data_IF_761742721921
#
_entry.id   IF_761742721921
#
_cell.length_a   1.000
_cell.length_b   1.000
_cell.length_c   1.000
_cell.angle_alpha   90.00
_cell.angle_beta   90.00
_cell.angle_gamma   90.00
#
_symmetry.space_group_name_H-M   'P 1'
#
loop_
_entity.id
_entity.type
_entity.pdbx_description
1 polymer ?
#
# COMPACT_ATOMS: atom_id res chain seq x y z
N UNK A 1 9.04 -20.01 36.74
CA UNK A 1 9.84 -19.28 36.14
C UNK A 1 8.93 -18.51 34.54
N UNK A 2 8.60 -17.72 34.79
CA UNK A 2 8.03 -17.65 33.01
C UNK A 2 9.10 -16.83 32.08
N UNK A 3 9.29 -17.32 31.01
CA UNK A 3 9.76 -17.62 30.28
C UNK A 3 10.21 -16.32 29.52
N UNK A 4 11.41 -15.58 29.85
CA UNK A 4 11.50 -13.86 29.08
C UNK A 4 11.38 -13.87 27.95
N UNK A 5 10.40 -13.42 27.02
CA UNK A 5 9.90 -13.24 25.54
C UNK A 5 11.73 -12.55 25.41
N UNK A 6 11.87 -12.72 24.07
CA UNK A 6 12.77 -12.12 22.93
C UNK A 6 12.27 -10.75 22.69
N UNK A 7 12.83 -9.71 22.51
CA UNK A 7 12.09 -8.41 21.85
C UNK A 7 11.10 -8.86 20.58
N UNK A 8 11.90 -9.56 19.59
CA UNK A 8 10.84 -10.20 18.10
C UNK A 8 9.81 -10.67 18.57
N UNK A 9 9.64 -11.62 19.79
CA UNK A 9 8.63 -11.89 20.74
C UNK A 9 7.51 -11.78 21.27
N UNK A 10 7.93 -10.15 21.56
CA UNK A 10 6.89 -9.28 22.50
C UNK A 10 6.36 -8.62 20.96
N UNK A 11 7.27 -8.53 19.94
CA UNK A 11 6.58 -7.21 19.03
C UNK A 11 5.35 -8.75 18.60
N UNK A 12 5.89 -9.60 17.97
CA UNK A 12 4.84 -10.66 17.47
C UNK A 12 3.71 -10.84 18.67
N UNK A 13 3.40 -11.07 19.54
CA UNK A 13 2.82 -11.44 20.53
C UNK A 13 2.20 -10.18 21.01
N UNK A 14 2.40 -8.36 20.48
CA UNK A 14 1.49 -7.45 20.51
C UNK A 14 1.03 -7.67 19.57
N UNK A 15 0.97 -7.66 17.91
CA UNK A 15 0.24 -8.04 17.04
C UNK A 15 -1.27 -9.26 17.11
N UNK A 16 -0.59 -10.41 17.36
CA UNK A 16 -1.27 -11.51 18.06
C UNK A 16 -2.54 -11.23 18.48
N UNK A 17 -2.20 -10.52 20.33
CA UNK A 17 -3.15 -10.04 21.29
C UNK A 17 -3.10 -8.66 21.33
N UNK A 18 -2.36 -7.65 21.64
CA UNK A 18 -2.75 -6.35 22.30
C UNK A 18 -3.10 -5.60 20.84
N UNK A 19 -2.88 -6.02 19.70
CA UNK A 19 -3.55 -5.27 18.19
C UNK A 19 -4.36 -6.32 17.48
N UNK A 20 -4.68 -7.45 18.12
CA UNK A 20 -5.33 -8.63 16.96
C UNK A 20 -6.53 -7.90 16.44
N UNK A 21 -7.41 -7.20 17.15
CA UNK A 21 -8.47 -6.54 16.35
C UNK A 21 -8.59 -5.32 15.55
N UNK A 22 -6.89 -4.65 15.10
CA UNK A 22 -6.75 -3.60 14.92
C UNK A 22 -5.76 -3.74 13.97
N UNK A 23 -4.55 -4.99 13.81
CA UNK A 23 -3.71 -5.44 12.71
C UNK A 23 -4.12 -6.71 12.74
N UNK A 24 -4.04 -7.66 13.13
CA UNK A 24 -4.19 -8.83 12.60
C UNK A 24 -5.70 -9.32 11.70
N UNK A 25 -6.69 -8.76 12.54
CA UNK A 25 -8.63 -9.24 11.98
C UNK A 25 -8.09 -8.31 10.62
N UNK A 26 -7.79 -7.38 10.73
CA UNK A 26 -8.40 -6.60 9.21
C UNK A 26 -7.74 -6.80 7.83
N UNK A 27 -5.66 -7.22 8.40
CA UNK A 27 -5.20 -7.90 7.53
C UNK A 27 -5.55 -9.48 7.15
N UNK A 28 -6.10 -10.17 8.03
CA UNK A 28 -6.69 -11.64 7.54
C UNK A 28 -7.95 -11.08 6.60
N UNK A 29 -8.99 -10.21 6.95
CA UNK A 29 -10.38 -9.88 6.31
C UNK A 29 -9.30 -9.50 4.87
N UNK A 30 -8.57 -8.42 4.64
CA UNK A 30 -8.26 -8.09 3.06
C UNK A 30 -7.32 -9.37 2.19
N UNK A 31 -6.80 -10.38 3.18
CA UNK A 31 -6.33 -11.08 2.24
C UNK A 31 -7.05 -12.67 1.65
N UNK A 32 -8.56 -12.55 2.44
CA UNK A 32 -9.63 -13.61 2.05
C UNK A 32 -10.57 -12.74 1.47
N UNK A 33 -11.07 -11.37 1.72
CA UNK A 33 -11.92 -11.36 1.04
C UNK A 33 -11.80 -10.14 -0.60
N UNK A 34 -10.09 -9.88 -0.82
CA UNK A 34 -9.78 -10.27 -1.96
C UNK A 34 -8.80 -10.95 -2.94
N UNK A 35 -9.03 -12.39 -2.37
CA UNK A 35 -8.21 -13.35 -2.84
C UNK A 35 -6.33 -13.32 -2.76
N UNK A 36 -5.97 -12.66 -1.55
CA UNK A 36 -4.87 -11.57 -2.36
C UNK A 36 -3.71 -12.85 -2.05
N UNK A 37 -3.93 -14.06 -1.63
CA UNK A 37 -2.81 -15.08 -1.51
C UNK A 37 -3.38 -16.47 -1.93
N UNK A 38 -2.48 -17.07 -2.88
CA UNK A 38 -3.20 -18.60 -3.26
C UNK A 38 -2.06 -19.48 -2.92
N UNK A 39 -2.28 -21.01 -3.12
CA UNK A 39 -1.85 -21.65 -2.82
C UNK A 39 0.02 -21.75 -3.72
N UNK A 40 1.00 -21.94 -3.55
CA UNK A 40 1.79 -22.29 -4.35
C UNK A 40 2.13 -20.77 -4.79
N UNK A 41 1.71 -19.34 -3.96
CA UNK A 41 1.95 -18.35 -4.64
C UNK A 41 3.75 -18.01 -3.89
N UNK A 42 4.51 -17.23 -5.00
CA UNK A 42 6.05 -16.94 -4.32
C UNK A 42 5.92 -15.43 -4.30
N UNK A 43 5.60 -14.75 -2.93
CA UNK A 43 5.32 -13.09 -2.63
C UNK A 43 6.58 -12.87 -2.19
N UNK A 44 6.93 -11.72 -3.00
CA UNK A 44 7.62 -10.89 -2.89
C UNK A 44 7.36 -9.67 -1.62
N UNK A 45 8.04 -9.57 -0.42
CA UNK A 45 7.50 -8.28 0.32
C UNK A 45 8.29 -7.22 0.25
N UNK A 46 7.70 -6.31 0.08
CA UNK A 46 9.00 -4.93 -0.67
C UNK A 46 8.78 -3.92 0.45
N UNK A 47 10.03 -3.98 1.07
CA UNK A 47 10.39 -3.03 2.05
C UNK A 47 11.18 -1.99 1.95
N UNK A 48 10.28 -0.92 2.36
CA UNK A 48 11.37 0.32 2.41
C UNK A 48 11.76 1.12 3.10
N UNK A 49 11.39 0.39 4.31
CA UNK A 49 12.69 0.96 5.87
C UNK A 49 11.23 1.90 6.72
N UNK A 50 10.22 1.76 6.02
CA UNK A 50 8.91 2.79 6.95
C UNK A 50 8.54 1.66 7.68
N UNK A 51 7.47 2.41 8.38
CA UNK A 51 6.70 1.59 9.38
C UNK A 51 5.67 0.18 8.65
N UNK A 52 5.07 1.18 7.97
CA UNK A 52 3.82 0.26 7.15
C UNK A 52 4.64 -0.97 5.98
N UNK A 53 5.72 -0.98 5.34
CA UNK A 53 6.64 -1.84 4.66
C UNK A 53 6.89 -2.69 6.04
N UNK A 54 7.64 -2.22 7.00
CA UNK A 54 8.39 -3.64 8.11
C UNK A 54 6.92 -4.44 8.89
N UNK A 55 5.61 -3.60 9.60
CA UNK A 55 4.49 -4.64 9.76
C UNK A 55 4.11 -5.33 8.85
N UNK A 56 3.66 -4.99 6.98
CA UNK A 56 3.35 -5.73 6.56
C UNK A 56 4.27 -6.93 6.03
N UNK A 57 5.55 -6.49 6.39
CA UNK A 57 6.83 -8.13 6.15
C UNK A 57 6.37 -8.88 7.44
N UNK A 58 6.01 -8.03 8.26
CA UNK A 58 5.88 -9.04 10.02
C UNK A 58 4.70 -9.51 9.61
N UNK A 59 3.14 -9.23 8.89
CA UNK A 59 2.11 -9.80 9.38
C UNK A 59 1.77 -10.81 7.90
N UNK A 60 2.84 -10.39 7.09
CA UNK A 60 2.90 -11.64 6.49
C UNK A 60 3.91 -13.05 6.78
N UNK A 61 5.06 -12.48 7.38
CA UNK A 61 5.75 -13.76 8.17
C UNK A 61 5.32 -14.65 8.97
N UNK A 62 4.11 -13.66 10.01
CA UNK A 62 3.14 -14.15 10.77
C UNK A 62 1.93 -15.47 10.05
N UNK A 63 1.38 -14.88 9.24
CA UNK A 63 0.77 -15.71 8.33
C UNK A 63 0.87 -16.82 7.45
N UNK A 64 2.22 -16.69 6.89
CA UNK A 64 3.18 -18.15 6.47
C UNK A 64 3.10 -18.99 7.58
N UNK A 65 3.34 -18.70 8.84
CA UNK A 65 4.17 -19.70 10.06
C UNK A 65 2.48 -20.38 10.27
N UNK A 66 1.27 -19.47 10.37
CA UNK A 66 -0.24 -20.30 10.64
C UNK A 66 -1.07 -19.99 9.91
N UNK A 67 -0.53 -20.71 8.91
CA UNK A 67 -1.70 -20.67 7.57
C UNK A 67 -1.40 -22.18 7.43
N UNK A 68 -2.85 -22.60 7.19
CA UNK A 68 -2.92 -23.94 6.35
C UNK A 68 -2.67 -23.53 4.68
N UNK A 69 -2.56 -22.42 3.84
CA UNK A 69 -2.05 -21.94 2.45
C UNK A 69 -0.87 -22.21 2.11
N UNK A 70 -0.14 -23.30 1.87
CA UNK A 70 1.22 -23.47 1.46
C UNK A 70 1.24 -22.16 0.33
N UNK A 71 2.74 -20.98 1.23
CA UNK A 71 2.90 -20.02 0.00
C UNK A 71 4.48 -19.65 0.50
N UNK A 72 5.68 -19.38 -0.33
CA UNK A 72 6.74 -18.46 -0.07
C UNK A 72 6.97 -17.36 -0.21
N UNK A 73 7.94 -16.69 1.21
CA UNK A 73 8.27 -15.44 1.08
C UNK A 73 9.55 -15.07 0.58
N UNK A 74 9.85 -13.99 0.16
CA UNK A 74 11.22 -13.31 0.12
C UNK A 74 10.58 -12.08 0.62
N UNK A 75 11.85 -10.99 0.97
CA UNK A 75 11.76 -9.95 1.96
C UNK A 75 12.86 -9.14 0.87
N UNK A 76 12.03 -8.46 0.30
CA UNK A 76 13.27 -7.08 -0.55
C UNK A 76 13.33 -5.46 -0.45
N UNK A 77 14.25 -5.03 -0.40
CA UNK A 77 14.89 -3.93 -0.03
C UNK A 77 15.15 -3.48 -1.25
N UNK A 78 14.99 -2.41 -1.70
CA UNK A 78 15.50 -1.88 -3.12
C UNK A 78 16.36 -0.31 -2.07
N UNK A 79 17.19 -0.72 -2.62
CA UNK A 79 18.41 0.54 -2.52
C UNK A 79 17.92 1.49 -3.05
N UNK A 80 17.73 2.89 -2.84
CA UNK A 80 18.06 3.62 -4.31
C UNK A 80 18.61 4.48 -4.18
N UNK A 81 19.95 4.27 -2.91
CA UNK A 81 21.23 5.35 -2.87
C UNK A 81 20.94 5.50 -1.53
N UNK A 82 20.59 4.86 -0.34
CA UNK A 82 20.61 5.28 0.98
C UNK A 82 22.02 5.94 1.11
N UNK A 83 21.63 6.83 2.19
CA UNK A 83 22.51 7.48 3.45
C UNK A 83 23.38 6.21 4.49
N UNK A 84 24.35 6.03 4.83
CA UNK A 84 25.05 4.75 5.73
C UNK A 84 23.73 4.76 6.50
N UNK A 85 23.26 5.60 7.53
CA UNK A 85 22.72 5.78 8.62
C UNK A 85 21.60 5.30 8.46
N UNK A 86 20.31 5.53 7.35
CA UNK A 86 19.30 5.07 6.95
C UNK A 86 19.52 3.52 6.20
N UNK A 87 20.28 3.33 5.81
CA UNK A 87 20.59 1.88 5.79
C UNK A 87 20.87 1.08 6.60
N UNK A 88 21.45 1.06 7.70
CA UNK A 88 21.88 0.33 9.29
C UNK A 88 20.65 0.52 9.65
N UNK A 89 19.92 1.97 9.54
CA UNK A 89 18.24 1.67 10.62
C UNK A 89 17.66 0.66 9.58
N UNK A 90 17.91 0.72 8.51
CA UNK A 90 17.06 -0.81 7.98
C UNK A 90 17.10 -2.00 8.63
N UNK A 91 18.50 -2.27 8.47
CA UNK A 91 18.87 -3.60 8.41
C UNK A 91 19.40 -3.80 10.31
N UNK A 92 19.09 -2.70 11.22
CA UNK A 92 18.74 -3.15 12.50
C UNK A 92 17.39 -3.25 12.45
N UNK A 93 16.44 -2.85 11.73
CA UNK A 93 14.85 -2.81 11.79
C UNK A 93 14.43 -4.40 11.74
N UNK A 94 15.33 -4.91 10.58
CA UNK A 94 15.03 -6.37 10.27
C UNK A 94 15.35 -7.12 11.00
N UNK A 95 16.64 -6.49 11.51
CA UNK A 95 16.90 -7.77 12.01
C UNK A 95 16.20 -7.70 13.69
N UNK A 96 16.02 -6.84 14.33
CA UNK A 96 15.01 -6.75 15.69
C UNK A 96 14.28 -7.25 15.00
N UNK A 97 13.18 -7.07 13.84
CA UNK A 97 11.97 -7.73 13.54
C UNK A 97 12.11 -9.54 12.88
N UNK A 98 13.32 -9.87 13.19
CA UNK A 98 13.64 -11.30 12.61
C UNK A 98 13.14 -11.68 11.26
N UNK A 99 13.08 -10.55 10.08
CA UNK A 99 13.29 -10.62 8.98
C UNK A 99 14.42 -10.57 8.20
N UNK A 100 14.31 -11.76 7.25
CA UNK A 100 15.48 -12.23 6.41
C UNK A 100 15.53 -11.34 5.27
N UNK A 101 15.91 -9.84 4.80
CA UNK A 101 15.80 -9.06 3.98
C UNK A 101 17.42 -9.18 3.09
N UNK A 102 16.67 -9.47 1.74
CA UNK A 102 17.77 -9.43 0.36
C UNK A 102 17.66 -7.54 -0.14
N UNK A 103 19.03 -7.25 -0.04
CA UNK A 103 19.11 -5.65 -0.43
C UNK A 103 19.76 -5.77 -1.45
N UNK A 104 18.97 -4.98 -2.72
CA UNK A 104 19.72 -5.02 -3.87
C UNK A 104 19.50 -3.04 -4.31
N UNK A 105 20.74 -2.84 -4.73
CA UNK A 105 20.94 -1.27 -5.40
C UNK A 105 20.12 -1.16 -6.56
N UNK A 106 20.19 -0.05 -6.51
CA UNK A 106 19.65 0.44 -7.51
C UNK A 106 19.65 2.00 -8.21
N UNK A 107 19.73 2.37 -9.28
CA UNK A 107 20.67 4.18 -9.73
C UNK A 107 19.41 4.69 -9.86
N UNK A 108 18.28 4.58 -8.89
CA UNK A 108 17.00 5.74 -9.33
C UNK A 108 17.55 6.91 -9.31
N UNK A 109 18.05 7.26 -7.56
CA UNK A 109 18.42 8.63 -7.41
C UNK A 109 19.55 9.47 -8.37
N UNK A 110 20.23 8.84 -9.03
CA UNK A 110 21.45 9.46 -9.42
C UNK A 110 20.18 9.35 -11.29
N UNK A 111 19.34 8.57 -11.75
CA UNK A 111 18.50 8.75 -13.20
C UNK A 111 17.64 10.10 -12.28
N UNK A 112 16.58 10.11 -11.50
CA UNK A 112 15.57 10.99 -11.43
C UNK A 112 16.21 12.47 -10.81
N UNK A 113 17.30 12.93 -10.15
CA UNK A 113 18.13 13.75 -9.87
C UNK A 113 18.62 14.65 -11.50
N UNK A 114 18.20 14.08 -12.81
CA UNK A 114 18.48 14.80 -13.79
C UNK A 114 17.57 15.36 -14.36
N UNK A 115 16.10 14.82 -13.79
CA UNK A 115 14.45 14.98 -14.14
C UNK A 115 14.20 16.40 -13.64
N UNK A 116 13.76 17.36 -14.44
CA UNK A 116 13.03 18.21 -13.75
C UNK A 116 11.58 18.50 -13.60
N UNK A 117 10.88 17.58 -13.70
CA UNK A 117 9.54 17.15 -14.15
C UNK A 117 9.37 16.21 -13.09
N UNK A 118 8.34 16.39 -11.94
CA UNK A 118 7.81 15.38 -11.65
C UNK A 118 8.19 14.49 -10.67
N UNK A 119 9.78 14.63 -10.31
CA UNK A 119 10.50 13.46 -9.54
C UNK A 119 9.74 12.59 -8.63
N UNK A 120 8.48 12.80 -8.20
CA UNK A 120 8.23 11.26 -7.10
C UNK A 120 7.46 10.96 -8.00
N UNK A 121 6.81 11.21 -9.03
CA UNK A 121 5.94 10.35 -10.04
C UNK A 121 7.10 9.40 -10.49
N UNK A 122 7.81 9.99 -10.88
CA UNK A 122 9.08 9.06 -12.36
C UNK A 122 9.56 8.22 -10.87
N UNK A 123 10.20 8.19 -9.95
CA UNK A 123 10.87 8.10 -8.89
C UNK A 123 9.72 6.86 -8.46
N UNK A 124 8.44 6.71 -8.28
CA UNK A 124 7.31 5.82 -7.72
C UNK A 124 7.52 4.77 -9.04
N UNK A 125 7.06 5.61 -10.36
CA UNK A 125 7.05 4.00 -11.36
C UNK A 125 8.19 3.32 -11.89
N UNK A 126 9.31 4.20 -11.59
CA UNK A 126 10.50 3.39 -11.75
C UNK A 126 11.09 2.18 -10.58
N UNK A 127 10.99 2.81 -9.33
CA UNK A 127 10.69 1.59 -8.07
C UNK A 127 10.25 0.71 -8.75
N UNK A 128 8.71 0.74 -8.56
CA UNK A 128 8.30 -0.36 -8.76
C UNK A 128 8.34 -1.20 -10.02
N UNK A 129 8.96 -0.78 -11.07
CA UNK A 129 10.04 -1.50 -12.26
C UNK A 129 10.60 -2.34 -11.91
N UNK A 130 11.72 -2.23 -10.99
CA UNK A 130 12.73 -2.41 -10.06
C UNK A 130 12.31 -3.42 -9.25
N UNK A 131 11.56 -3.25 -8.39
CA UNK A 131 10.95 -4.41 -7.51
C UNK A 131 10.29 -5.50 -8.66
N UNK A 132 9.54 -5.01 -9.58
CA UNK A 132 9.07 -6.26 -10.19
C UNK A 132 10.66 -7.05 -11.03
N UNK A 133 10.85 -6.42 -11.50
CA UNK A 133 12.02 -7.00 -12.18
C UNK A 133 12.94 -8.17 -11.21
N UNK A 134 13.08 -7.91 -10.04
CA UNK A 134 14.08 -8.06 -9.28
C UNK A 134 13.36 -9.14 -8.35
N UNK A 135 11.77 -9.65 -8.50
CA UNK A 135 10.61 -9.91 -7.86
C UNK A 135 10.66 -11.64 -8.66
N UNK A 136 10.89 -11.11 -10.18
CA UNK A 136 10.41 -12.18 -10.96
C UNK A 136 12.30 -12.88 -11.55
N UNK A 137 13.13 -12.32 -11.04
CA UNK A 137 14.65 -13.24 -11.17
C UNK A 137 14.66 -13.84 -9.80
N UNK A 138 13.88 -13.58 -8.59
CA UNK A 138 13.69 -14.26 -7.14
C UNK A 138 12.49 -15.68 -7.23
N UNK A 139 11.88 -15.56 -8.72
CA UNK A 139 11.19 -16.55 -9.26
C UNK A 139 9.54 -16.12 -8.56
N UNK A 140 9.39 -15.29 -7.99
CA UNK A 140 8.18 -14.35 -7.20
C UNK A 140 7.51 -14.35 -8.57
N UNK A 141 5.68 -14.83 -8.12
CA UNK A 141 4.90 -13.83 -9.18
C UNK A 141 3.81 -12.97 -8.18
N UNK A 142 4.30 -12.48 -6.86
CA UNK A 142 3.42 -11.68 -6.63
C UNK A 142 4.82 -10.73 -6.02
N UNK A 143 3.89 -9.30 -5.57
CA UNK A 143 4.79 -7.97 -5.60
C UNK A 143 3.44 -7.76 -4.23
N UNK A 144 3.90 -7.48 -2.51
CA UNK A 144 3.50 -7.01 -1.52
C UNK A 144 4.00 -5.70 -1.12
N UNK A 145 2.64 -4.77 -1.19
CA UNK A 145 3.31 -3.56 -0.79
C UNK A 145 2.46 -2.32 0.62
N UNK A 146 3.02 -2.11 0.79
CA UNK A 146 2.64 -1.78 2.38
C UNK A 146 1.49 -0.86 2.58
N UNK A 147 0.79 -0.29 1.78
CA UNK A 147 -0.31 0.68 1.35
C UNK A 147 -1.59 -0.43 2.15
N UNK A 148 -1.88 1.03 2.84
CA UNK A 148 -3.21 0.64 4.06
C UNK A 148 -4.39 1.27 3.68
N UNK A 149 -5.61 1.05 4.46
CA UNK A 149 -6.65 1.68 4.39
C UNK A 149 -6.93 3.23 4.21
N UNK A 150 -6.40 3.97 4.76
CA UNK A 150 -5.75 5.53 4.53
C UNK A 150 -5.59 6.17 3.59
N UNK A 151 -4.17 5.52 2.60
CA UNK A 151 -3.72 5.65 1.58
C UNK A 151 -4.82 5.47 0.75
N UNK A 152 -5.14 4.24 0.28
CA UNK A 152 -6.67 4.30 0.07
C UNK A 152 -8.20 5.27 -0.47
N UNK A 153 -8.19 6.06 0.90
CA UNK A 153 -9.18 7.01 0.83
C UNK A 153 -8.41 7.91 0.42
N UNK A 154 -7.15 8.37 1.33
CA UNK A 154 -6.58 9.75 0.75
C UNK A 154 -6.20 9.95 -0.83
N UNK A 155 -6.08 8.49 -1.34
CA UNK A 155 -6.30 8.14 -3.36
C UNK A 155 -7.38 8.21 -3.89
N UNK A 156 -8.40 8.36 -3.38
CA UNK A 156 -10.18 8.22 -3.97
C UNK A 156 -9.93 9.64 -3.47
N UNK A 157 -10.01 10.31 -2.33
CA UNK A 157 -10.41 11.99 -2.82
C UNK A 157 -9.74 12.62 -3.51
N UNK A 158 -8.26 12.26 -3.41
CA UNK A 158 -7.09 12.77 -4.68
C UNK A 158 -7.45 13.10 -6.34
N UNK A 159 -7.68 12.01 -6.28
CA UNK A 159 -8.37 11.35 -7.71
C UNK A 159 -9.24 11.90 -7.98
N UNK A 160 -10.54 12.10 -7.24
CA UNK A 160 -11.11 13.59 -7.41
C UNK A 160 -11.03 15.03 -7.37
N UNK A 161 -10.45 15.15 -6.60
CA UNK A 161 -10.51 16.56 -6.59
C UNK A 161 -9.15 17.43 -7.23
N UNK A 162 -8.41 16.84 -7.76
CA UNK A 162 -6.98 17.09 -8.78
C UNK A 162 -7.30 16.38 -10.09
N UNK A 163 -8.04 15.28 -9.95
CA UNK A 163 -7.36 14.59 -10.77
C UNK A 163 -8.58 13.97 -12.46
N UNK A 164 -9.58 14.48 -11.45
CA UNK A 164 -11.01 15.25 -12.11
C UNK A 164 -11.72 13.34 -12.86
N UNK A 165 -11.39 12.39 -11.50
CA UNK A 165 -11.78 10.99 -11.70
C UNK A 165 -12.41 10.19 -10.72
N UNK A 166 -13.33 9.47 -10.56
CA UNK A 166 -13.52 8.45 -9.15
C UNK A 166 -12.37 7.50 -9.67
N UNK A 167 -11.26 7.31 -9.21
CA UNK A 167 -10.66 6.03 -9.25
C UNK A 167 -10.05 5.48 -7.70
N UNK A 168 -10.17 4.86 -7.34
CA UNK A 168 -9.10 3.96 -6.01
C UNK A 168 -8.38 3.49 -6.69
N UNK A 169 -7.70 3.11 -5.67
CA UNK A 169 -6.27 2.36 -5.47
C UNK A 169 -6.97 0.59 -5.34
N UNK A 170 -7.03 -0.45 -5.93
CA UNK A 170 -7.43 -1.70 -5.39
C UNK A 170 -6.36 -2.45 -5.07
N UNK A 171 -7.16 -3.58 -4.17
CA UNK A 171 -6.04 -4.18 -3.55
C UNK A 171 -5.24 -5.48 -3.98
N UNK A 172 -6.15 -5.43 -5.46
CA UNK A 172 -4.90 -6.56 -5.98
C UNK A 172 -4.71 -6.10 -7.67
N UNK A 173 -3.92 -5.97 -8.52
CA UNK A 173 -3.55 -5.47 -9.65
C UNK A 173 -2.53 -6.52 -10.57
N UNK A 174 -2.82 -7.40 -11.50
CA UNK A 174 -2.00 -8.13 -12.30
C UNK A 174 -1.69 -6.60 -13.02
N UNK A 175 0.32 -6.95 -13.33
CA UNK A 175 1.08 -6.09 -14.03
C UNK A 175 0.72 -6.09 -15.38
N UNK A 176 0.96 -5.26 -16.10
CA UNK A 176 0.43 -5.12 -17.34
C UNK A 176 2.37 -5.36 -18.45
N UNK A 177 3.19 -4.36 -17.49
CA UNK A 177 4.70 -4.87 -17.88
C UNK A 177 5.44 -6.08 -17.70
N UNK A 178 4.67 -6.85 -16.51
CA UNK A 178 5.34 -8.33 -16.07
C UNK A 178 4.17 -9.50 -16.22
N UNK A 179 3.90 -10.21 -17.69
CA UNK A 179 2.82 -11.12 -17.41
C UNK A 179 3.23 -11.88 -16.24
N UNK A 180 1.89 -12.46 -15.33
CA UNK A 180 1.86 -13.46 -14.64
C UNK A 180 2.34 -12.72 -13.38
N UNK A 181 2.39 -11.43 -12.95
CA UNK A 181 2.98 -11.10 -12.26
C UNK A 181 1.63 -10.25 -11.55
N UNK A 182 1.61 -10.16 -10.02
CA UNK A 182 0.15 -9.74 -9.79
C UNK A 182 0.86 -8.27 -8.45
N UNK A 183 0.18 -7.30 -8.12
CA UNK A 183 0.68 -6.51 -6.90
C UNK A 183 -0.20 -6.54 -6.01
N UNK A 184 0.22 -6.89 -4.77
CA UNK A 184 -1.05 -7.48 -3.68
C UNK A 184 -0.77 -5.74 -2.43
N UNK A 185 -1.79 -5.59 -1.95
CA UNK A 185 -2.25 -4.78 -0.99
C UNK A 185 -2.28 -5.42 0.67
N UNK A 186 -1.97 -6.36 1.31
CA UNK A 186 -2.44 -7.20 2.58
C UNK A 186 -2.98 -6.49 3.65
N UNK A 187 -2.64 -4.89 3.80
CA UNK A 187 -2.61 -4.19 4.82
C UNK A 187 -4.45 -3.08 4.35
N UNK A 188 -5.15 -3.48 3.12
CA UNK A 188 -5.51 -2.55 2.62
C UNK A 188 -6.80 -2.14 3.69
N UNK A 189 -7.16 -2.94 4.73
CA UNK A 189 -8.09 -2.52 5.80
C UNK A 189 -7.75 -2.27 7.17
N UNK A 190 -6.39 -1.80 7.04
CA UNK A 190 -5.38 -1.79 8.55
C UNK A 190 -5.79 -0.17 8.11
N UNK A 191 -5.82 0.81 9.50
CA UNK A 191 -6.16 1.81 9.64
C UNK A 191 -4.77 2.20 9.87
N UNK A 192 -4.10 3.98 9.27
CA UNK A 192 -2.53 4.37 10.13
C UNK A 192 -2.28 4.45 11.46
N UNK A 193 -3.68 5.02 12.20
CA UNK A 193 -3.51 5.32 13.09
C UNK A 193 -3.39 4.07 14.25
N UNK A 194 -3.55 2.77 13.36
CA UNK A 194 -3.53 1.50 14.31
C UNK A 194 -2.26 1.14 14.66
N UNK A 195 -1.27 1.77 13.24
CA UNK A 195 -0.01 1.12 12.85
C UNK A 195 0.89 2.07 13.31
N UNK A 196 0.98 3.50 13.53
CA UNK A 196 1.42 4.20 14.55
C UNK A 196 1.52 3.66 16.01
N UNK A 197 -0.10 3.39 16.36
CA UNK A 197 -0.07 3.13 18.05
C UNK A 197 0.33 1.70 18.38
N UNK A 198 0.60 0.83 17.15
CA UNK A 198 1.47 -0.32 17.53
C UNK A 198 3.09 -0.25 17.46
N UNK A 199 3.60 1.11 16.68
CA UNK A 199 4.70 1.29 16.33
C UNK A 199 5.61 2.11 17.66
N UNK A 200 4.31 2.79 18.18
CA UNK A 200 4.89 3.42 19.55
C UNK A 200 4.82 2.75 20.88
N UNK A 201 3.73 1.45 21.27
CA UNK A 201 3.60 0.60 21.88
C UNK A 201 4.79 -0.24 21.89
N UNK A 202 5.29 -0.50 20.75
CA UNK A 202 6.75 -1.34 20.92
C UNK A 202 7.82 -0.78 20.87
N UNK A 203 8.08 0.40 21.47
CA UNK A 203 9.11 1.52 20.45
C UNK A 203 9.79 1.41 19.68
N UNK A 204 9.15 1.39 18.47
CA UNK A 204 10.13 1.17 17.16
C UNK A 204 10.24 2.36 16.40
N UNK A 205 10.97 2.32 16.09
CA UNK A 205 11.74 3.53 15.25
C UNK A 205 12.04 3.39 13.81
N UNK A 206 11.50 4.04 12.97
CA UNK A 206 11.52 3.80 11.20
C UNK A 206 12.06 4.98 10.98
N UNK A 207 12.52 4.31 9.86
CA UNK A 207 12.67 5.81 8.47
C UNK A 207 11.55 6.05 7.95
N UNK A 208 11.43 7.73 7.94
CA UNK A 208 9.97 8.58 7.61
C UNK A 208 10.28 8.50 5.96
N UNK A 209 11.40 9.14 5.55
CA UNK A 209 11.56 8.67 3.98
C UNK A 209 12.89 9.47 3.81
N UNK A 210 13.46 8.26 2.76
CA UNK A 210 14.68 8.86 2.50
C UNK A 210 14.90 8.87 1.51
N UNK A 211 14.12 9.63 0.87
CA UNK A 211 14.42 10.38 -0.63
C UNK A 211 15.47 11.68 -0.34
N UNK A 212 16.56 11.87 -0.85
CA UNK A 212 17.36 13.17 -1.31
C UNK A 212 16.30 14.33 -1.34
N UNK A 213 15.53 14.30 -2.25
CA UNK A 213 14.69 15.46 -2.35
C UNK A 213 13.96 16.14 -0.55
N UNK A 214 13.77 15.09 -0.34
CA UNK A 214 12.67 15.15 1.10
C UNK A 214 14.16 15.89 2.21
N UNK A 215 15.11 15.22 2.30
CA UNK A 215 16.36 15.94 3.00
C UNK A 215 16.49 17.11 2.71
N UNK A 216 16.68 17.45 1.26
CA UNK A 216 17.25 18.43 0.99
C UNK A 216 15.94 19.93 0.80
N UNK A 217 14.71 19.28 0.75
CA UNK A 217 13.85 20.21 1.17
C UNK A 217 13.42 20.77 2.61
N UNK A 218 13.76 19.63 3.58
CA UNK A 218 14.22 20.08 4.77
C UNK A 218 14.95 20.88 5.24
N UNK A 219 16.23 20.95 4.72
CA UNK A 219 17.27 21.83 4.96
C UNK A 219 17.17 23.09 3.93
N UNK A 220 16.60 23.21 3.33
CA UNK A 220 16.23 24.71 2.20
C UNK A 220 15.15 25.38 3.03
N UNK A 221 14.48 24.98 3.86
CA UNK A 221 13.24 25.44 4.33
C UNK A 221 12.23 25.96 3.64
N UNK A 222 12.51 25.22 2.62
CA UNK A 222 11.18 25.59 1.16
C UNK A 222 9.86 24.65 1.08
N UNK A 223 9.20 24.81 1.99
CA UNK A 223 7.96 23.70 2.66
C UNK A 223 6.73 24.29 1.35
N UNK A 224 7.37 25.14 0.39
CA UNK A 224 6.55 25.64 -0.52
C UNK A 224 5.75 24.49 -1.04
N UNK A 225 5.36 23.69 -0.60
CA UNK A 225 3.76 22.73 -1.43
C UNK A 225 3.65 21.83 -0.39
N UNK A 226 2.75 22.24 0.29
CA UNK A 226 2.23 20.88 1.25
C UNK A 226 1.78 19.76 -0.18
N UNK A 227 2.37 18.89 0.07
CA UNK A 227 1.81 17.76 -0.91
C UNK A 227 0.49 17.92 -1.16
N UNK A 228 -0.22 17.69 -2.37
CA UNK A 228 -1.95 17.21 -2.48
C UNK A 228 -2.62 16.13 -1.66
N UNK A 229 -1.39 15.10 -1.25
CA UNK A 229 -1.46 14.43 -0.67
C UNK A 229 -1.99 14.40 0.91
N UNK A 230 -1.08 15.70 1.74
CA UNK A 230 -0.74 16.09 2.93
C UNK A 230 -2.06 17.58 2.94
N UNK A 231 -2.45 17.72 1.63
CA UNK A 231 -4.03 18.65 1.86
C UNK A 231 -4.92 17.97 2.27
N UNK A 232 -5.67 16.83 1.77
CA UNK A 232 -6.35 15.50 1.31
C UNK A 232 -6.13 15.52 2.85
N UNK A 233 -5.21 14.79 3.56
CA UNK A 233 -4.69 14.09 5.29
C UNK A 233 -5.29 15.53 6.02
N UNK A 234 -5.02 16.34 5.67
CA UNK A 234 -5.49 17.66 7.02
C UNK A 234 -7.16 17.67 6.45
N UNK A 235 -7.79 17.75 5.50
CA UNK A 235 -9.03 17.61 5.47
C UNK A 235 -9.48 16.47 5.95
N UNK A 236 -9.62 15.13 5.27
CA UNK A 236 -9.62 14.23 6.29
C UNK A 236 -10.15 14.08 8.28
N UNK A 237 -9.00 13.96 8.43
CA UNK A 237 -8.30 14.59 9.76
C UNK A 237 -9.61 15.82 10.25
N UNK A 238 -10.04 17.28 9.63
CA UNK A 238 -10.78 17.93 9.58
C UNK A 238 -12.72 17.37 9.60
N UNK A 239 -12.45 16.94 8.29
CA UNK A 239 -14.08 15.84 8.45
C UNK A 239 -14.20 14.97 9.24
N UNK A 240 -13.25 14.21 9.70
CA UNK A 240 -13.36 13.24 11.25
C UNK A 240 -13.70 13.76 12.77
N UNK A 241 -13.57 15.12 12.79
CA UNK A 241 -13.95 15.69 13.54
C UNK A 241 -15.57 15.79 13.97
N UNK A 242 -16.12 15.81 13.39
CA UNK A 242 -17.69 16.04 12.87
C UNK A 242 -17.94 14.38 12.48
N UNK A 243 -17.53 13.74 11.92
CA UNK A 243 -17.97 12.70 10.99
C UNK A 243 -17.06 11.50 11.09
N UNK A 244 -17.02 10.49 12.20
CA UNK A 244 -15.91 9.82 12.97
C UNK A 244 -15.84 8.55 11.91
N UNK A 245 -17.34 8.64 10.62
CA UNK A 245 -17.61 7.26 9.89
C UNK A 245 -16.89 7.88 8.29
N UNK A 246 -16.37 9.08 8.50
CA UNK A 246 -16.37 9.60 7.16
C UNK A 246 -15.14 8.78 6.04
N UNK A 247 -14.54 8.42 6.61
CA UNK A 247 -13.31 7.79 5.84
C UNK A 247 -13.83 6.12 5.46
N UNK A 248 -14.86 5.46 6.12
CA UNK A 248 -15.31 4.63 6.58
C UNK A 248 -16.03 4.93 4.73
N UNK A 249 -16.88 6.01 5.00
CA UNK A 249 -18.46 5.99 3.76
C UNK A 249 -17.23 6.32 2.62
N UNK A 250 -16.21 7.16 2.58
CA UNK A 250 -15.22 7.08 1.38
C UNK A 250 -14.85 5.58 1.03
N UNK A 251 -14.52 4.80 1.54
CA UNK A 251 -14.09 3.42 1.39
C UNK A 251 -15.16 2.66 0.87
N UNK A 252 -16.53 2.38 2.08
CA UNK A 252 -17.28 1.90 1.37
C UNK A 252 -17.86 2.29 -0.01
N UNK A 253 -17.94 3.54 -0.29
CA UNK A 253 -18.30 3.74 -1.57
C UNK A 253 -17.55 3.57 -2.91
N UNK A 254 -16.36 3.57 -3.11
CA UNK A 254 -15.58 2.64 -4.05
C UNK A 254 -16.03 1.33 -4.36
N UNK A 255 -16.31 0.54 -2.87
CA UNK A 255 -17.23 -1.15 -3.31
C UNK A 255 -18.62 -0.74 -3.42
N UNK A 256 -19.28 0.18 -3.95
CA UNK A 256 -20.82 0.61 -4.06
C UNK A 256 -20.94 1.13 -5.10
N UNK A 257 -20.27 1.25 -6.35
CA UNK A 257 -20.56 2.29 -7.20
C UNK A 257 -21.90 1.94 -7.75
N UNK A 258 -22.75 2.65 -8.20
CA UNK A 258 -24.32 2.40 -9.20
C UNK A 258 -24.18 3.02 -10.18
N UNK A 259 -23.57 2.06 -11.05
CA UNK A 259 -23.17 2.62 -13.02
C UNK A 259 -24.76 3.26 -13.05
N UNK A 260 -25.86 2.72 -12.90
CA UNK A 260 -26.84 3.68 -13.00
C UNK A 260 -27.63 4.42 -12.78
N UNK A 261 -26.24 5.41 -12.66
CA UNK A 261 -26.53 6.52 -11.26
C UNK A 261 -25.70 8.05 -12.05
N UNK A 262 -24.86 7.04 -12.83
CA UNK A 262 -23.46 7.47 -13.09
C UNK A 262 -23.41 8.44 -14.54
N UNK A 263 -22.80 9.37 -14.54
CA UNK A 263 -23.11 10.15 -15.72
C UNK A 263 -22.24 9.69 -17.25
N UNK A 264 -21.59 8.90 -16.87
CA UNK A 264 -20.37 7.80 -17.91
C UNK A 264 -19.35 7.73 -16.75
N UNK A 265 -18.79 6.74 -17.56
CA UNK A 265 -17.40 5.62 -17.13
C UNK A 265 -16.68 5.11 -17.89
N UNK A 266 -15.46 4.81 -17.55
CA UNK A 266 -14.59 3.74 -18.44
C UNK A 266 -14.10 2.59 -18.15
N UNK A 267 -14.15 1.78 -18.69
CA UNK A 267 -13.94 0.59 -18.47
C UNK A 267 -13.39 -0.23 -19.66
N UNK A 268 -12.25 -1.20 -19.48
CA UNK A 268 -11.10 -1.86 -20.94
C UNK A 268 -10.93 -0.68 -21.59
N UNK A 269 -10.45 0.47 -21.44
CA UNK A 269 -10.42 0.98 -21.81
C UNK A 269 -11.17 1.86 -23.20
N UNK A 270 -12.51 1.62 -22.98
CA UNK A 270 -13.87 2.40 -23.48
C UNK A 270 -14.24 2.98 -23.14
N UNK A 271 -14.93 4.20 -23.14
CA UNK A 271 -15.54 5.61 -22.67
C UNK A 271 -17.02 5.37 -22.83
N UNK A 272 -18.28 4.95 -21.89
CA UNK A 272 -19.14 4.88 -21.96
C UNK A 272 -19.75 6.23 -21.50
N UNK A 273 -20.74 7.34 -22.58
CA UNK A 273 -21.23 8.29 -22.02
C UNK A 273 -22.59 7.99 -21.42
N UNK A 274 -23.30 9.14 -20.76
CA UNK A 274 -24.86 8.86 -21.03
C UNK A 274 -25.24 8.67 -21.76
N UNK A 275 -25.72 9.44 -22.81
CA UNK A 275 -26.21 8.94 -24.28
C UNK A 275 -26.23 7.53 -24.47
N UNK A 276 -25.20 7.00 -24.21
CA UNK A 276 -25.02 5.26 -24.65
C UNK A 276 -25.42 4.40 -23.40
N UNK A 277 -25.11 5.35 -22.34
CA UNK A 277 -25.86 3.98 -21.34
C UNK A 277 -27.54 4.37 -20.78
N UNK A 278 -27.91 5.26 -21.67
CA UNK A 278 -29.51 6.04 -21.35
C UNK A 278 -30.29 5.28 -22.52
N UNK A 279 -29.59 4.83 -23.92
CA UNK A 279 -30.04 3.93 -24.81
C UNK A 279 -30.16 2.67 -24.13
N UNK A 280 -29.18 2.17 -24.01
CA UNK A 280 -29.17 0.66 -23.78
C UNK A 280 -30.16 0.23 -22.60
N UNK A 281 -30.32 1.50 -21.34
CA UNK A 281 -31.08 0.76 -20.59
C UNK A 281 -32.64 0.72 -20.96
N UNK A 282 -32.79 1.72 -22.10
CA UNK A 282 -34.22 2.09 -22.54
C UNK A 282 -34.45 0.11 -23.61
N UNK A 283 -33.12 0.04 -24.07
CA UNK A 283 -34.10 -1.26 -25.26
C UNK A 283 -34.16 -2.37 -23.79
N UNK A 284 -33.14 -2.73 -22.80
CA UNK A 284 -33.71 -3.81 -21.77
C UNK A 284 -35.23 -4.21 -21.17
N UNK A 285 -35.72 -2.71 -21.16
CA UNK A 285 -37.17 -2.25 -20.33
C UNK A 285 -38.15 -2.93 -21.60
N UNK A 286 -37.98 -2.86 -22.86
CA UNK A 286 -38.76 -3.31 -23.77
C UNK A 286 -38.53 -4.98 -23.85
N UNK A 287 -37.27 -5.35 -23.74
CA UNK A 287 -37.13 -6.96 -23.57
C UNK A 287 -37.90 -7.45 -22.11
N UNK A 288 -37.81 -7.18 -21.38
CA UNK A 288 -39.14 -7.50 -20.15
C UNK A 288 -40.40 -7.49 -19.92
N UNK A 289 -40.70 -6.28 -21.10
CA UNK A 289 -42.39 -6.71 -21.12
C UNK A 289 -42.77 -7.48 -22.23
N UNK A 290 -42.21 -8.46 -22.56
CA UNK A 290 -42.98 -9.22 -23.60
C UNK A 290 -42.30 -10.31 -23.30
#
# INVERSE_FOLDING_TARGET
MSRQLEPYQQIERSIQKTYHKRLWTPFITAVKQYDLIAPGDRIAACISGGKDSMLMAKLLQLLQRHSDVPFELVYLVMDPGYNAANRQKIEQNAALLHIPVTIFSSDIFEVTSSVGQSPCYLCARMRRGYLYSKARELGCNKIALGHHFSDVVETTVMSMFYGSQLQAMPPKLRSRNFPGMELIRPMYCIHEDDIIAWQHHNGLEFIQCACRFTERAAETGNDGSSSKRQEVKLLLRELRRTNPGVEKSIFHSIHSVCLDTMVGYKTGGVEHTFADCYRERGEMTQEDET
#
